data_IF_038546734435
#
_entry.id   IF_038546734435
#
_cell.length_a   1.000
_cell.length_b   1.000
_cell.length_c   1.000
_cell.angle_alpha   90.00
_cell.angle_beta   90.00
_cell.angle_gamma   90.00
#
_symmetry.space_group_name_H-M   'P 1'
#
loop_
_entity.id
_entity.type
_entity.pdbx_description
1 polymer ?
#
# COMPACT_ATOMS: atom_id res chain seq x y z
N UNK A 1 9.05 -16.80 0.44
CA UNK A 1 7.65 -18.21 0.64
C UNK A 1 8.13 -18.75 -0.26
N UNK A 2 8.09 -19.99 -0.06
CA UNK A 2 7.93 -21.37 -1.58
C UNK A 2 7.11 -22.45 -0.88
N UNK A 3 6.45 -22.56 -1.85
CA UNK A 3 5.95 -21.64 -3.24
C UNK A 3 5.80 -20.29 -3.06
N UNK A 4 5.89 -18.75 -4.33
CA UNK A 4 5.79 -17.86 -3.78
C UNK A 4 4.22 -17.76 -4.42
N UNK A 5 3.05 -16.62 -4.00
CA UNK A 5 1.76 -16.54 -4.18
C UNK A 5 1.64 -16.22 -5.69
N UNK A 6 0.28 -16.73 -6.01
CA UNK A 6 -0.21 -16.09 -7.21
C UNK A 6 -0.95 -14.62 -6.96
N UNK A 7 -1.16 -14.25 -6.02
CA UNK A 7 -1.71 -12.96 -6.12
C UNK A 7 -1.48 -12.26 -4.29
N UNK A 8 -1.16 -11.03 -4.54
CA UNK A 8 -1.26 -10.21 -3.36
C UNK A 8 -2.62 -9.67 -2.36
N UNK A 9 -3.25 -9.18 -2.30
CA UNK A 9 -4.80 -8.27 -1.29
C UNK A 9 -3.94 -7.44 -0.58
N UNK A 10 -4.22 -6.16 -1.01
CA UNK A 10 -3.69 -5.55 -0.27
C UNK A 10 -4.89 -4.62 0.46
N UNK A 11 -5.28 -4.15 1.51
CA UNK A 11 -6.51 -3.84 2.32
C UNK A 11 -5.90 -2.55 3.15
N UNK A 12 -5.95 -1.33 3.11
CA UNK A 12 -5.55 -0.21 3.65
C UNK A 12 -6.41 1.21 4.10
N UNK A 13 -5.98 1.40 4.83
CA UNK A 13 -6.47 3.04 5.17
C UNK A 13 -5.82 4.20 4.43
N UNK A 14 -4.56 4.06 4.16
CA UNK A 14 -3.37 4.96 3.74
C UNK A 14 -1.95 4.30 3.60
N UNK A 15 -1.25 5.30 3.52
CA UNK A 15 0.49 4.60 3.37
C UNK A 15 0.80 4.39 4.52
N UNK A 16 2.05 3.37 4.64
CA UNK A 16 2.36 2.98 6.36
C UNK A 16 3.09 3.70 6.81
N UNK A 17 2.95 4.01 8.52
CA UNK A 17 3.46 4.99 9.46
C UNK A 17 4.83 4.64 10.01
N UNK A 18 4.46 2.86 10.01
CA UNK A 18 5.67 2.17 10.38
C UNK A 18 6.70 1.36 10.00
N UNK A 19 7.92 1.20 9.86
CA UNK A 19 8.66 0.36 8.87
C UNK A 19 9.23 -0.50 9.72
N UNK A 20 10.43 -1.12 9.02
CA UNK A 20 11.11 -2.46 9.53
C UNK A 20 12.10 -2.21 10.89
N UNK A 21 12.21 -0.90 11.13
CA UNK A 21 12.80 -0.34 12.35
C UNK A 21 12.11 0.73 12.82
N UNK A 22 11.60 0.34 14.35
CA UNK A 22 10.78 1.09 15.25
C UNK A 22 11.56 2.29 15.20
N UNK A 23 10.71 3.70 14.89
CA UNK A 23 10.82 4.77 14.75
C UNK A 23 10.83 5.44 16.35
N UNK A 24 11.59 6.31 17.41
CA UNK A 24 11.08 6.77 18.43
C UNK A 24 10.36 8.05 18.30
N UNK A 25 10.13 8.32 17.25
CA UNK A 25 8.88 9.56 16.70
C UNK A 25 7.71 9.17 16.85
N UNK A 26 6.84 9.95 17.29
CA UNK A 26 5.38 10.06 17.70
C UNK A 26 4.51 9.85 16.37
N UNK A 27 5.59 11.13 15.80
CA UNK A 27 4.69 12.02 14.55
C UNK A 27 5.64 11.27 12.96
N UNK A 28 5.17 11.16 11.95
CA UNK A 28 5.58 10.77 10.90
C UNK A 28 4.64 11.33 9.56
N UNK A 29 5.48 11.89 8.45
CA UNK A 29 5.78 12.96 7.75
C UNK A 29 5.32 12.30 6.62
N UNK A 30 4.37 13.10 5.59
CA UNK A 30 3.75 12.59 4.26
C UNK A 30 4.98 12.62 3.55
N UNK A 31 5.86 12.82 3.37
CA UNK A 31 7.23 12.62 2.63
C UNK A 31 8.04 10.94 3.17
N UNK A 32 7.62 11.31 4.41
CA UNK A 32 8.37 9.82 5.00
C UNK A 32 7.37 8.59 5.35
N UNK A 33 5.88 8.66 4.85
CA UNK A 33 5.04 7.62 4.47
C UNK A 33 5.24 7.22 3.44
N UNK A 34 5.40 8.15 2.01
CA UNK A 34 6.05 7.78 0.61
C UNK A 34 7.23 7.16 0.85
N UNK A 35 8.62 7.47 1.33
CA UNK A 35 9.91 6.47 1.41
C UNK A 35 9.56 4.96 2.38
N UNK A 36 8.41 4.83 3.11
CA UNK A 36 8.14 3.39 3.52
C UNK A 36 7.15 2.55 2.91
N UNK A 37 6.51 3.55 1.81
CA UNK A 37 6.09 2.95 1.06
C UNK A 37 6.77 2.22 0.28
N UNK A 38 7.61 2.79 -0.62
CA UNK A 38 8.52 2.28 -1.29
C UNK A 38 9.67 1.64 -0.82
N UNK A 39 10.22 1.86 0.10
CA UNK A 39 10.79 0.10 1.25
C UNK A 39 10.33 -0.96 1.44
N UNK A 40 8.42 -0.70 1.34
CA UNK A 40 7.83 -1.76 1.43
C UNK A 40 7.67 -2.61 -0.01
N UNK A 41 7.19 -1.87 -0.99
CA UNK A 41 6.97 -2.17 -2.52
C UNK A 41 8.44 -2.98 -3.37
N UNK A 42 9.57 -2.06 -2.76
CA UNK A 42 10.77 -3.22 -3.36
C UNK A 42 11.29 -4.49 -2.28
N UNK A 43 10.49 -4.95 -1.43
CA UNK A 43 10.61 -6.13 -0.87
C UNK A 43 9.11 -7.07 -1.34
N UNK A 44 8.70 -6.91 -2.16
CA UNK A 44 7.51 -7.35 -3.08
C UNK A 44 7.95 -8.39 -3.94
N UNK A 45 7.68 -9.42 -3.28
CA UNK A 45 8.39 -10.37 -5.08
C UNK A 45 7.34 -10.39 -6.15
N UNK A 46 8.78 -10.33 -7.48
CA UNK A 46 8.36 -9.37 -8.59
C UNK A 46 7.44 -10.29 -9.42
N UNK A 47 6.64 -9.93 -10.14
CA UNK A 47 5.58 -10.57 -11.10
C UNK A 47 4.63 -11.24 -10.74
N UNK A 48 4.15 -11.11 -9.33
CA UNK A 48 3.24 -11.14 -8.72
C UNK A 48 2.03 -9.82 -8.79
N UNK A 49 0.84 -10.11 -9.29
CA UNK A 49 -0.44 -9.10 -9.15
C UNK A 49 -0.69 -8.43 -7.85
N UNK A 50 -0.71 -7.42 -7.65
CA UNK A 50 -1.14 -6.61 -6.08
C UNK A 50 -2.45 -6.02 -6.06
N UNK A 51 -3.41 -6.72 -5.69
CA UNK A 51 -4.73 -6.12 -5.51
C UNK A 51 -4.47 -5.55 -4.34
N UNK A 52 -5.40 -4.23 -4.76
CA UNK A 52 -5.81 -2.80 -3.41
C UNK A 52 -6.92 -2.59 -3.35
N UNK A 53 -7.75 -2.82 -1.96
CA UNK A 53 -8.59 -2.36 -1.47
C UNK A 53 -8.22 -1.09 -0.86
N UNK A 54 -8.62 0.15 -1.21
CA UNK A 54 -8.59 1.52 -0.42
C UNK A 54 -9.31 2.04 0.29
N UNK A 55 -9.62 1.72 1.35
CA UNK A 55 -10.67 2.44 2.63
C UNK A 55 -10.16 3.93 2.95
N UNK A 56 -9.90 4.89 2.58
CA UNK A 56 -9.30 5.64 3.02
C UNK A 56 -10.07 6.61 4.45
N UNK A 57 -9.84 6.55 5.33
CA UNK A 57 -9.68 7.08 6.59
C UNK A 57 -9.44 8.79 6.61
N UNK A 58 -9.71 9.56 6.00
CA UNK A 58 -8.87 10.79 5.50
C UNK A 58 -7.27 11.24 5.76
N UNK A 59 -7.23 12.11 5.05
CA UNK A 59 -5.89 12.66 5.37
C UNK A 59 -4.23 12.11 5.08
N UNK A 60 -4.23 11.55 3.48
CA UNK A 60 -3.70 10.86 2.80
C UNK A 60 -4.05 10.62 1.64
N UNK A 61 -3.32 12.02 0.65
CA UNK A 61 -4.21 12.46 -0.63
C UNK A 61 -3.21 11.60 -1.55
N UNK A 62 -1.47 11.37 -1.00
CA UNK A 62 -0.93 10.38 -2.11
C UNK A 62 -1.44 8.70 -1.86
N UNK A 63 -1.63 8.26 -0.94
CA UNK A 63 -2.36 6.88 -0.95
C UNK A 63 -3.03 6.51 -2.48
N UNK A 64 -3.97 7.11 -2.69
CA UNK A 64 -4.65 6.47 -3.76
C UNK A 64 -3.78 6.36 -5.17
N UNK A 65 -2.85 7.75 -5.31
CA UNK A 65 -2.28 7.61 -7.02
C UNK A 65 -0.93 6.59 -6.73
N UNK A 66 -0.53 6.40 -5.56
CA UNK A 66 0.80 5.26 -5.37
C UNK A 66 -0.04 4.08 -4.97
N UNK A 67 -1.33 3.36 -4.32
CA UNK A 67 -1.77 1.96 -4.92
C UNK A 67 -2.24 1.59 -6.58
N UNK A 68 -2.61 2.87 -6.65
CA UNK A 68 -3.05 2.59 -8.22
C UNK A 68 -1.82 2.34 -9.04
N UNK A 69 -0.80 3.14 -9.09
CA UNK A 69 0.06 2.71 -9.96
C UNK A 69 0.76 1.54 -9.71
N UNK A 70 0.86 1.18 -8.38
CA UNK A 70 1.60 -0.34 -7.79
C UNK A 70 0.69 -1.24 -8.46
N UNK A 71 -0.68 -1.46 -8.62
CA UNK A 71 -2.20 -2.13 -9.13
C UNK A 71 -1.53 -2.15 -10.73
N UNK A 72 -1.07 -0.84 -11.43
CA UNK A 72 -1.28 -0.74 -12.83
C UNK A 72 0.37 -1.76 -13.00
N UNK A 73 1.52 -1.25 -12.41
CA UNK A 73 2.61 -2.05 -12.34
C UNK A 73 2.87 -3.88 -12.55
N UNK A 74 1.92 -4.03 -11.34
CA UNK A 74 1.82 -5.60 -11.03
C UNK A 74 0.74 -6.10 -12.30
N UNK A 75 -0.21 -5.67 -12.61
CA UNK A 75 -0.92 -6.17 -13.21
C UNK A 75 -2.28 -6.58 -12.48
N UNK A 76 -2.49 -5.54 -11.63
CA UNK A 76 -3.85 -6.16 -10.08
C UNK A 76 -4.75 -5.34 -10.92
N UNK A 77 -5.26 -5.10 -9.73
CA UNK A 77 -6.28 -4.35 -9.66
C UNK A 77 -6.82 -2.98 -8.33
N UNK A 78 -7.30 -2.20 -8.65
CA UNK A 78 -7.64 -0.50 -7.35
C UNK A 78 -9.00 -0.49 -7.00
N UNK A 79 -9.46 -0.29 -6.19
CA UNK A 79 -10.23 -0.75 -5.68
C UNK A 79 -10.59 0.21 -4.61
N UNK A 80 -11.18 1.68 -4.56
CA UNK A 80 -11.72 2.66 -3.23
C UNK A 80 -13.16 2.52 -2.93
N UNK A 81 -13.99 1.27 -2.26
CA UNK A 81 -15.44 1.32 -1.62
C UNK A 81 -16.05 2.71 -1.50
N UNK A 82 -17.10 2.89 -1.76
CA UNK A 82 -17.59 3.92 -0.81
C UNK A 82 -17.83 3.38 0.58
N UNK A 83 -18.29 4.79 1.31
CA UNK A 83 -18.60 4.01 2.71
C UNK A 83 -19.88 3.59 3.28
N UNK A 84 -20.90 3.00 2.37
CA UNK A 84 -22.13 2.65 2.32
C UNK A 84 -21.72 0.60 1.62
N UNK A 85 -20.51 0.48 1.18
CA UNK A 85 -20.36 -0.75 0.66
C UNK A 85 -21.05 -1.68 1.50
N UNK A 86 -21.68 -2.74 1.39
CA UNK A 86 -22.00 -3.23 -0.16
C UNK A 86 -22.83 -2.71 -0.65
#
# INVERSE_FOLDING_TARGET
MNPPPDNIFLITDGLPTLGARANSDNLVTPARRMELYEDAVEELPGGIPVNIILMPLEGDPSAAAAYWQLAQYTQGSFLTPSDDWP
#
